data_IF_123521737957
#
_entry.id   IF_123521737957
#
_cell.length_a   1.000
_cell.length_b   1.000
_cell.length_c   1.000
_cell.angle_alpha   90.00
_cell.angle_beta   90.00
_cell.angle_gamma   90.00
#
_symmetry.space_group_name_H-M   'P 1'
#
loop_
_entity.id
_entity.type
_entity.pdbx_description
1 polymer ?
#
# COMPACT_ATOMS: atom_id res chain seq x y z
N UNK A 1 -11.42 -15.24 0.19
CA UNK A 1 -11.99 -13.54 0.83
C UNK A 1 -10.34 -13.15 1.04
N UNK A 2 -10.16 -11.64 0.49
CA UNK A 2 -8.78 -10.78 0.84
C UNK A 2 -9.26 -10.24 2.60
N UNK A 3 -8.19 -10.89 3.13
CA UNK A 3 -8.09 -10.13 4.32
C UNK A 3 -7.65 -8.73 4.23
N UNK A 4 -8.36 -7.71 5.19
CA UNK A 4 -8.31 -6.32 5.48
C UNK A 4 -6.75 -5.93 5.85
N UNK A 5 -6.79 -4.59 5.15
CA UNK A 5 -5.40 -4.21 5.82
C UNK A 5 -5.90 -3.42 7.75
N UNK A 6 -5.21 -3.96 8.38
CA UNK A 6 -4.95 -3.26 10.00
C UNK A 6 -4.77 -2.25 9.85
N UNK A 7 -4.99 -1.42 11.36
CA UNK A 7 -4.80 0.01 11.05
C UNK A 7 -3.74 -0.09 11.46
N UNK A 8 -3.01 -1.06 12.06
CA UNK A 8 -1.32 -0.77 12.35
C UNK A 8 -0.69 -1.47 11.13
N UNK A 9 -1.07 -1.45 10.30
CA UNK A 9 -0.46 -2.28 8.56
C UNK A 9 -0.55 -1.03 8.08
N UNK A 10 -1.86 -0.06 8.04
CA UNK A 10 -2.01 1.37 7.88
C UNK A 10 -1.19 2.19 7.87
N UNK A 11 -0.93 2.28 9.37
CA UNK A 11 -0.61 3.50 10.04
C UNK A 11 1.65 3.69 9.58
N UNK A 12 1.82 2.25 9.17
CA UNK A 12 3.16 1.90 8.40
C UNK A 12 3.19 2.23 7.10
N UNK A 13 1.95 1.57 6.34
CA UNK A 13 2.45 1.70 4.97
C UNK A 13 2.24 3.82 4.50
N UNK A 14 1.20 4.18 5.31
CA UNK A 14 0.91 5.98 5.50
C UNK A 14 2.75 6.69 6.33
N UNK A 15 3.52 6.04 7.24
CA UNK A 15 4.32 6.75 7.51
C UNK A 15 5.60 6.49 6.55
N UNK A 16 5.64 4.93 6.00
CA UNK A 16 6.21 4.87 4.51
C UNK A 16 6.23 5.97 3.44
N UNK A 17 4.88 6.20 3.02
CA UNK A 17 4.78 7.20 1.54
C UNK A 17 5.73 8.14 1.58
N UNK A 18 6.24 9.03 2.20
CA UNK A 18 7.13 10.06 1.57
C UNK A 18 8.60 9.46 1.54
N UNK A 19 9.06 8.38 1.90
CA UNK A 19 10.22 7.73 1.04
C UNK A 19 9.91 6.89 0.29
N UNK A 20 8.60 6.51 0.17
CA UNK A 20 8.04 5.33 -1.54
C UNK A 20 8.02 6.41 -2.64
N UNK A 21 7.50 7.45 -2.14
CA UNK A 21 7.39 8.76 -3.15
C UNK A 21 8.87 8.93 -3.97
N UNK A 22 9.64 9.18 -3.13
CA UNK A 22 10.91 9.69 -2.94
C UNK A 22 11.40 8.61 -3.77
N UNK A 23 11.83 7.27 -3.81
CA UNK A 23 12.13 6.19 -4.64
C UNK A 23 11.64 6.19 -5.68
N UNK A 24 9.69 6.06 -5.58
CA UNK A 24 9.43 5.88 -7.01
C UNK A 24 9.86 7.14 -8.12
N UNK A 25 10.08 7.93 -7.56
CA UNK A 25 10.55 9.76 -8.51
C UNK A 25 11.83 9.39 -8.95
N UNK A 26 12.75 8.87 -7.82
CA UNK A 26 14.03 8.82 -8.71
C UNK A 26 14.23 7.25 -9.10
N UNK A 27 13.53 6.33 -9.75
CA UNK A 27 13.08 5.44 -10.50
C UNK A 27 12.85 5.51 -12.26
N UNK A 28 13.65 5.72 -13.12
CA UNK A 28 12.23 5.35 -14.37
C UNK A 28 11.04 4.83 -14.38
N UNK A 29 10.52 5.33 -15.17
CA UNK A 29 8.66 4.68 -15.46
C UNK A 29 8.70 3.39 -15.65
N UNK A 30 10.11 2.67 -16.90
CA UNK A 30 9.92 1.10 -17.02
C UNK A 30 9.87 0.48 -15.81
N UNK A 31 11.04 1.24 -14.54
CA UNK A 31 11.34 0.31 -13.49
C UNK A 31 10.46 0.65 -12.22
N UNK A 32 9.87 1.65 -12.50
CA UNK A 32 8.92 2.28 -11.49
C UNK A 32 8.27 0.94 -10.67
N UNK A 33 7.29 -0.25 -11.48
CA UNK A 33 6.57 -1.01 -10.91
C UNK A 33 7.66 -2.20 -10.40
N UNK A 34 8.67 -2.40 -10.09
CA UNK A 34 9.79 -3.09 -9.99
C UNK A 34 10.35 -2.63 -8.64
N UNK A 35 10.76 -1.26 -9.10
CA UNK A 35 11.12 -0.50 -7.56
C UNK A 35 10.07 -0.54 -6.56
N UNK A 36 8.74 -0.27 -6.64
CA UNK A 36 8.02 0.02 -6.02
C UNK A 36 7.58 -1.65 -5.14
N UNK A 37 7.72 -2.33 -5.90
CA UNK A 37 7.98 -4.21 -5.55
C UNK A 37 9.36 -4.28 -4.35
N UNK A 38 10.41 -4.13 -4.79
CA UNK A 38 11.93 -3.96 -4.22
C UNK A 38 11.13 -3.02 -2.78
N UNK A 39 10.90 -2.29 -2.72
CA UNK A 39 11.02 -1.37 -1.79
C UNK A 39 10.05 -1.83 -0.62
N UNK A 40 8.96 -2.61 -1.42
CA UNK A 40 8.06 -3.42 -0.05
C UNK A 40 8.41 -4.57 0.59
N UNK A 41 9.58 -5.59 -0.84
CA UNK A 41 10.28 -6.36 0.11
C UNK A 41 10.95 -5.76 1.27
N UNK A 42 11.89 -4.31 1.41
CA UNK A 42 12.68 -3.53 2.23
C UNK A 42 11.55 -4.07 3.33
N UNK A 43 10.05 -3.79 3.14
CA UNK A 43 9.16 -3.31 4.05
C UNK A 43 8.42 -4.75 4.89
N UNK A 44 8.91 -5.39 4.21
CA UNK A 44 8.15 -7.23 4.69
C UNK A 44 9.25 -7.23 5.45
N UNK A 45 10.78 -7.21 5.67
CA UNK A 45 12.21 -7.88 6.10
C UNK A 45 12.21 -6.89 7.60
N UNK A 46 11.77 -5.13 7.51
CA UNK A 46 11.88 -4.49 8.26
C UNK A 46 10.96 -4.91 9.39
N UNK A 47 9.72 -5.00 9.12
CA UNK A 47 8.31 -5.46 9.58
C UNK A 47 8.05 -6.19 10.05
N UNK A 48 8.52 -7.81 9.76
CA UNK A 48 7.79 -8.90 9.22
C UNK A 48 7.10 -10.06 10.37
N UNK A 49 7.09 -9.36 12.04
CA UNK A 49 6.24 -9.56 12.61
C UNK A 49 4.72 -9.30 12.45
N UNK A 50 4.69 -7.70 11.73
CA UNK A 50 3.61 -7.49 10.87
C UNK A 50 2.61 -7.93 9.87
N UNK A 51 3.52 -8.34 9.03
CA UNK A 51 3.12 -8.64 7.86
C UNK A 51 3.25 -9.79 7.45
N UNK A 52 2.85 -11.06 8.91
CA UNK A 52 2.86 -12.31 8.79
C UNK A 52 1.36 -13.14 7.71
N UNK A 53 0.20 -12.54 7.18
CA UNK A 53 -0.33 -13.00 6.05
C UNK A 53 -0.07 -11.96 4.91
N UNK A 54 0.69 -11.22 4.81
CA UNK A 54 1.01 -10.34 3.30
C UNK A 54 2.22 -10.81 2.52
N UNK A 55 2.19 -10.97 1.59
CA UNK A 55 3.01 -10.78 0.37
C UNK A 55 3.34 -9.11 -0.01
N UNK A 56 4.57 -9.75 -0.72
CA UNK A 56 5.16 -8.34 -1.41
C UNK A 56 4.22 -7.45 -2.77
N UNK A 57 3.38 -8.29 -3.70
CA UNK A 57 2.68 -7.86 -4.31
C UNK A 57 1.38 -7.39 -3.65
N UNK A 58 0.81 -7.86 -2.64
CA UNK A 58 -0.39 -7.47 -2.09
C UNK A 58 0.20 -5.75 -1.55
N UNK A 59 1.22 -6.07 -0.56
CA UNK A 59 1.59 -4.59 0.38
C UNK A 59 2.04 -3.56 -1.24
N UNK A 60 3.21 -3.83 -2.26
CA UNK A 60 3.09 -2.72 -3.07
C UNK A 60 1.66 -2.46 -4.12
N UNK A 61 0.37 -3.07 -4.16
CA UNK A 61 -0.69 -2.37 -4.47
C UNK A 61 -1.50 -1.78 -3.54
N UNK A 62 -1.23 -1.95 -2.08
CA UNK A 62 -1.58 -0.74 -1.02
C UNK A 62 -0.63 0.03 -0.97
N UNK A 63 0.38 -0.18 -0.83
CA UNK A 63 1.01 1.48 -0.92
C UNK A 63 0.61 2.17 -2.71
N UNK A 64 0.64 1.95 -3.74
CA UNK A 64 0.05 2.48 -4.60
C UNK A 64 -1.25 3.10 -4.48
N UNK A 65 -1.74 2.10 -3.74
CA UNK A 65 -3.83 2.90 -3.56
C UNK A 65 -3.08 4.34 -2.49
N UNK A 66 -2.37 3.42 -1.73
CA UNK A 66 -2.56 4.57 -0.75
C UNK A 66 -2.04 6.04 -1.08
N UNK A 67 -0.88 5.59 -1.89
CA UNK A 67 -0.16 6.85 -2.79
C UNK A 67 -1.36 7.73 -3.86
N UNK A 68 -1.95 7.36 -4.44
CA UNK A 68 -3.41 7.85 -5.72
C UNK A 68 -3.82 8.50 -4.88
N UNK A 69 -4.47 7.97 -3.58
CA UNK A 69 -5.70 8.23 -2.68
C UNK A 69 -4.66 9.97 -1.93
N UNK A 70 -3.79 10.02 -1.49
CA UNK A 70 -2.87 10.87 -0.54
C UNK A 70 -2.31 12.21 -1.17
N UNK A 71 -2.27 11.56 -2.69
CA UNK A 71 -1.87 12.47 -4.13
C UNK A 71 -3.12 13.65 -4.45
N UNK A 72 -4.42 12.71 -4.15
CA UNK A 72 -5.62 13.76 -4.43
C UNK A 72 -6.33 12.45 -5.46
N UNK A 73 -5.62 12.41 -6.18
CA UNK A 73 -5.83 10.99 -7.55
C UNK A 73 -6.53 9.92 -7.10
N UNK A 74 -8.01 10.07 -8.07
CA UNK A 74 -8.88 8.93 -7.92
C UNK A 74 -8.58 7.68 -8.30
N UNK A 75 -7.59 6.47 -7.73
CA UNK A 75 -7.57 5.78 -9.01
C UNK A 75 -8.27 4.41 -9.15
N UNK A 76 -8.34 5.01 -11.03
CA UNK A 76 -9.30 4.40 -11.93
C UNK A 76 -8.65 2.93 -11.87
N UNK A 77 -7.72 2.15 -12.11
CA UNK A 77 -7.67 1.02 -12.13
C UNK A 77 -6.97 0.12 -10.86
N UNK A 78 -6.74 0.80 -9.67
CA UNK A 78 -7.18 -0.35 -8.39
C UNK A 78 -8.21 -0.46 -7.99
N UNK A 79 -8.84 -1.32 -7.72
CA UNK A 79 -10.01 -2.23 -7.00
C UNK A 79 -10.27 -1.26 -5.92
N UNK A 80 -11.82 -0.65 -6.04
CA UNK A 80 -11.64 0.06 -4.69
C UNK A 80 -12.22 -0.73 -3.89
N UNK A 81 -12.31 -1.29 -3.39
CA UNK A 81 -12.46 -1.84 -2.06
C UNK A 81 -12.26 -1.19 -1.15
N UNK A 82 -12.89 0.09 -0.61
CA UNK A 82 -12.03 0.86 0.75
C UNK A 82 -12.33 0.00 1.99
N UNK A 83 -13.16 -0.91 2.12
CA UNK A 83 -12.95 -1.97 2.90
C UNK A 83 -11.71 -3.39 3.15
N UNK A 84 -11.34 -3.41 2.17
CA UNK A 84 -10.36 -4.62 1.71
C UNK A 84 -8.84 -3.34 2.23
N UNK A 85 -9.00 -2.28 1.66
CA UNK A 85 -8.03 -1.37 2.15
C UNK A 85 -8.11 -0.02 3.81
N UNK A 86 -9.20 -0.66 4.07
CA UNK A 86 -9.04 -0.44 5.64
C UNK A 86 -9.39 0.62 5.87
N UNK A 87 -10.33 1.37 4.33
CA UNK A 87 -10.35 3.11 5.13
C UNK A 87 -11.89 3.17 5.72
N UNK A 88 -12.91 2.06 5.66
CA UNK A 88 -14.13 2.27 5.96
C UNK A 88 -14.17 0.74 7.31
N UNK A 89 -14.19 1.20 8.48
CA UNK A 89 -14.95 -0.12 8.91
C UNK A 89 -16.25 -0.82 8.79
N UNK A 90 -16.20 -2.30 9.24
CA UNK A 90 -17.53 -2.84 8.76
C UNK A 90 -18.55 -2.34 9.41
N UNK A 91 -19.65 -2.22 8.81
CA UNK A 91 -21.03 -1.46 9.53
C UNK A 91 -20.97 -0.02 9.74
N UNK A 92 -20.19 1.29 8.86
CA UNK A 92 -20.07 2.33 8.61
C UNK A 92 -21.53 2.22 7.11
N UNK A 93 -21.67 1.63 6.45
CA UNK A 93 -22.25 1.77 5.08
C UNK A 93 -23.82 1.88 5.74
N UNK A 94 -24.23 3.05 6.37
CA UNK A 94 -25.75 3.57 6.16
C UNK A 94 -26.15 3.99 4.85
#
# INVERSE_FOLDING_TARGET
MAKRWSEEENAICLKSMPEYRMYMVQNNFKAKSEAGKSFTESMLQENSHIWQDRNRNSLYLHMKYLDCLTAGEKPTKVIKDQHLFGQIPRGKDK
#
